data_IF_895160045920
#
_entry.id   IF_895160045920
#
_cell.length_a   1.000
_cell.length_b   1.000
_cell.length_c   1.000
_cell.angle_alpha   90.00
_cell.angle_beta   90.00
_cell.angle_gamma   90.00
#
_symmetry.space_group_name_H-M   'P 1'
#
loop_
_entity.id
_entity.type
_entity.pdbx_description
1 polymer ?
#
# COMPACT_ATOMS: atom_id res chain seq x y z
N UNK A 1 -21.55 18.18 20.17
CA UNK A 1 -20.42 17.69 20.35
C UNK A 1 -20.43 17.32 18.43
N UNK A 2 -21.69 16.74 18.12
CA UNK A 2 -21.58 16.24 16.73
C UNK A 2 -21.71 18.01 15.68
N UNK A 3 -22.83 18.40 16.22
CA UNK A 3 -22.80 19.94 15.69
C UNK A 3 -21.58 20.53 15.63
N UNK A 4 -20.53 20.73 16.43
CA UNK A 4 -19.37 21.30 16.01
C UNK A 4 -18.43 20.85 15.92
N UNK A 5 -18.51 19.25 15.26
CA UNK A 5 -17.92 18.47 14.28
C UNK A 5 -17.78 18.56 12.72
N UNK A 6 -19.65 18.71 12.81
CA UNK A 6 -20.38 18.94 11.54
C UNK A 6 -19.46 20.45 10.64
N UNK A 7 -19.73 21.65 11.43
CA UNK A 7 -19.37 22.63 11.33
C UNK A 7 -17.76 22.81 10.74
N UNK A 8 -17.00 22.37 11.88
CA UNK A 8 -15.45 22.35 11.74
C UNK A 8 -15.39 21.31 10.39
N UNK A 9 -15.89 20.28 10.01
CA UNK A 9 -15.49 19.75 8.58
C UNK A 9 -15.92 20.19 7.36
N UNK A 10 -17.20 21.03 7.61
CA UNK A 10 -17.51 22.07 6.56
C UNK A 10 -16.82 23.11 6.34
N UNK A 11 -15.82 23.42 7.49
CA UNK A 11 -14.68 24.76 7.15
C UNK A 11 -14.02 23.82 6.23
N UNK A 12 -13.01 22.69 6.50
CA UNK A 12 -11.59 22.50 6.58
C UNK A 12 -11.96 21.55 5.05
N UNK A 13 -13.21 21.18 4.20
CA UNK A 13 -13.52 20.94 3.08
C UNK A 13 -13.71 22.08 2.40
N UNK A 14 -14.63 23.59 2.71
CA UNK A 14 -14.42 24.66 2.23
C UNK A 14 -13.01 25.47 1.72
N UNK A 15 -11.95 25.06 2.89
CA UNK A 15 -10.73 25.34 3.39
C UNK A 15 -9.74 24.87 1.48
N UNK A 16 -9.97 23.43 1.56
CA UNK A 16 -9.63 22.87 0.61
C UNK A 16 -10.10 22.91 -0.70
N UNK A 17 -11.45 22.84 -1.40
CA UNK A 17 -11.60 23.51 -2.18
C UNK A 17 -11.58 25.02 -2.52
N UNK A 18 -11.57 25.93 -1.77
CA UNK A 18 -11.10 27.42 -2.30
C UNK A 18 -9.76 26.85 -2.80
N UNK A 19 -8.56 25.92 -2.64
CA UNK A 19 -7.43 26.34 -3.00
C UNK A 19 -7.30 25.18 -4.18
N UNK A 20 -8.54 24.73 -5.01
CA UNK A 20 -8.22 23.86 -5.91
C UNK A 20 -8.36 22.83 -5.73
N UNK A 21 -8.55 21.89 -4.83
CA UNK A 21 -8.95 20.36 -4.14
C UNK A 21 -10.17 19.61 -5.30
N UNK A 22 -9.99 18.94 -5.75
CA UNK A 22 -11.49 18.50 -6.45
C UNK A 22 -11.66 17.20 -5.23
N UNK A 23 -13.03 18.00 -4.33
CA UNK A 23 -13.19 16.72 -3.77
C UNK A 23 -14.77 16.38 -4.22
N UNK A 24 -14.87 15.16 -4.45
CA UNK A 24 -15.86 14.52 -5.68
C UNK A 24 -16.91 14.14 -4.37
N UNK A 25 -18.06 14.81 -3.94
CA UNK A 25 -18.96 14.47 -2.92
C UNK A 25 -18.50 14.98 -1.64
N UNK A 26 -18.12 16.42 -1.05
CA UNK A 26 -17.16 16.66 -0.56
C UNK A 26 -17.80 16.50 0.84
N UNK A 27 -19.05 16.39 1.31
CA UNK A 27 -19.50 15.71 2.63
C UNK A 27 -19.27 14.57 3.18
N UNK A 28 -19.24 13.91 2.18
CA UNK A 28 -18.54 12.51 2.21
C UNK A 28 -17.42 12.50 2.76
N UNK A 29 -16.47 13.50 2.73
CA UNK A 29 -14.96 13.26 3.19
C UNK A 29 -14.24 13.66 4.26
N UNK A 30 -13.99 13.55 5.17
CA UNK A 30 -13.43 13.42 6.30
C UNK A 30 -11.49 13.65 6.60
N UNK A 31 -11.71 15.23 6.56
CA UNK A 31 -10.56 15.53 6.89
C UNK A 31 -9.95 15.97 8.57
N UNK A 32 -8.34 15.91 9.08
CA UNK A 32 -7.83 16.19 9.98
C UNK A 32 -7.56 18.14 9.82
N UNK A 33 -7.55 18.89 10.92
CA UNK A 33 -6.99 20.18 10.49
C UNK A 33 -6.21 20.45 9.84
N UNK A 34 -5.05 19.49 10.47
CA UNK A 34 -3.24 19.43 9.47
C UNK A 34 -3.22 18.84 8.09
N UNK A 35 -4.36 18.12 7.66
CA UNK A 35 -3.85 17.71 6.64
C UNK A 35 -3.88 19.06 5.09
N UNK A 36 -3.02 18.66 4.58
CA UNK A 36 -2.57 19.57 3.60
C UNK A 36 -2.33 18.94 1.93
N UNK A 37 -2.62 19.80 0.95
CA UNK A 37 -3.01 19.36 -0.45
C UNK A 37 -2.11 20.36 -0.99
N UNK A 38 -1.14 19.52 -2.30
CA UNK A 38 -0.87 20.24 -3.47
C UNK A 38 -1.62 20.83 -4.64
N UNK A 39 -1.30 20.64 -5.75
CA UNK A 39 -2.42 21.38 -6.75
C UNK A 39 -2.99 19.93 -7.33
N UNK A 40 -3.77 20.17 -8.08
CA UNK A 40 -4.92 19.08 -8.88
C UNK A 40 -5.25 17.75 -8.20
N UNK A 41 -5.06 17.91 -6.78
CA UNK A 41 -5.43 16.64 -6.20
C UNK A 41 -7.05 16.69 -6.01
N UNK A 42 -7.04 14.84 -6.62
CA UNK A 42 -8.75 14.95 -6.45
C UNK A 42 -8.48 13.74 -4.77
N UNK A 43 -9.75 13.63 -4.77
CA UNK A 43 -10.46 12.43 -3.41
C UNK A 43 -12.12 12.58 -3.88
N UNK A 44 -11.36 10.66 -4.26
CA UNK A 44 -13.05 10.47 -4.41
C UNK A 44 -13.96 10.45 -2.67
N UNK A 45 -15.27 10.00 -3.17
CA UNK A 45 -16.31 9.98 -1.61
C UNK A 45 -15.58 8.80 -0.70
N UNK A 46 -16.33 8.82 0.17
CA UNK A 46 -15.76 8.13 1.71
C UNK A 46 -14.47 7.94 2.08
N UNK A 47 -13.93 9.25 1.73
CA UNK A 47 -12.44 9.04 2.19
C UNK A 47 -11.99 9.64 3.84
N UNK A 48 -11.26 9.30 4.53
CA UNK A 48 -10.99 9.50 5.68
C UNK A 48 -9.83 9.53 5.97
N UNK A 49 -9.48 10.94 6.27
CA UNK A 49 -7.44 11.97 6.66
C UNK A 49 -7.65 11.82 8.01
N UNK A 50 -6.63 11.27 8.75
CA UNK A 50 -6.34 11.20 10.17
C UNK A 50 -5.37 12.47 10.10
N UNK A 51 -4.69 12.24 11.42
CA UNK A 51 -3.90 13.58 11.66
C UNK A 51 -2.22 13.68 10.33
N UNK A 52 -1.88 14.48 10.24
CA UNK A 52 -0.35 14.63 9.86
C UNK A 52 -0.32 14.17 8.48
N UNK A 53 -1.69 14.08 7.81
CA UNK A 53 -1.43 13.47 6.26
C UNK A 53 -0.92 14.95 5.26
N UNK A 54 0.16 14.53 4.68
CA UNK A 54 0.73 15.24 3.33
C UNK A 54 0.34 15.20 1.74
N UNK A 55 -0.46 15.46 0.92
CA UNK A 55 -0.62 15.05 -0.28
C UNK A 55 0.22 16.12 -1.37
N UNK A 56 0.65 15.53 -1.79
CA UNK A 56 1.20 16.19 -3.14
C UNK A 56 0.78 16.37 -4.29
N UNK A 57 1.31 17.10 -5.59
CA UNK A 57 0.12 17.69 -6.80
C UNK A 57 -0.43 16.57 -7.10
N UNK A 58 -1.08 16.06 -8.37
CA UNK A 58 -1.79 15.50 -9.10
C UNK A 58 -1.75 14.22 -8.57
N UNK A 59 -1.92 13.78 -7.33
CA UNK A 59 -2.75 12.58 -6.82
C UNK A 59 -3.82 12.56 -6.85
N UNK A 60 -4.55 11.05 -6.57
CA UNK A 60 -5.85 10.83 -6.61
C UNK A 60 -5.91 9.36 -5.67
N UNK A 61 -6.76 10.40 -4.71
CA UNK A 61 -6.89 9.01 -3.48
C UNK A 61 -8.72 8.79 -3.69
N UNK A 62 -8.61 7.36 -4.28
CA UNK A 62 -9.96 7.10 -4.24
C UNK A 62 -10.95 6.53 -3.17
N UNK A 63 -11.97 6.25 -3.25
CA UNK A 63 -13.19 5.28 -2.44
C UNK A 63 -12.46 4.62 -1.20
N UNK A 64 -13.04 4.89 0.02
CA UNK A 64 -13.09 4.49 1.08
C UNK A 64 -12.01 4.15 1.44
N UNK A 65 -11.00 5.05 1.48
CA UNK A 65 -9.60 4.61 1.85
C UNK A 65 -9.34 5.46 3.14
N UNK A 66 -8.52 5.15 4.01
CA UNK A 66 -7.95 5.76 5.22
C UNK A 66 -6.72 6.07 5.41
N UNK A 67 -6.32 7.46 5.27
CA UNK A 67 -5.14 7.62 5.54
C UNK A 67 -4.96 8.00 6.82
N UNK A 68 -3.81 8.08 7.21
CA UNK A 68 -2.96 8.52 8.68
C UNK A 68 -1.50 8.93 8.99
N UNK A 69 -1.16 10.11 9.56
CA UNK A 69 0.48 9.83 9.29
C UNK A 69 1.31 9.84 7.97
N UNK A 70 0.92 10.04 6.98
CA UNK A 70 1.06 9.64 5.41
C UNK A 70 1.87 10.87 5.18
N UNK A 71 2.97 10.44 4.08
CA UNK A 71 3.74 11.48 3.22
C UNK A 71 3.36 10.59 1.57
N UNK A 72 2.53 11.27 1.10
CA UNK A 72 2.17 11.34 -0.40
C UNK A 72 3.01 12.14 -1.00
N UNK A 73 3.80 11.77 -2.24
CA UNK A 73 4.52 12.59 -3.19
C UNK A 73 3.09 12.91 -4.19
N UNK A 74 3.92 13.64 -5.66
CA UNK A 74 2.79 13.86 -6.53
C UNK A 74 3.22 12.66 -7.34
N UNK A 75 2.45 12.48 -8.16
CA UNK A 75 1.03 11.85 -9.33
C UNK A 75 1.05 10.39 -8.29
N UNK A 76 0.47 9.74 -7.26
CA UNK A 76 0.23 9.17 -6.44
C UNK A 76 -0.99 8.68 -6.81
N UNK A 77 -1.17 7.09 -6.78
CA UNK A 77 -2.80 7.10 -6.66
C UNK A 77 -2.77 6.26 -5.46
N UNK A 78 -4.06 6.26 -4.70
CA UNK A 78 -4.29 5.35 -3.39
C UNK A 78 -5.81 4.75 -3.17
N UNK A 79 -5.90 3.81 -3.19
CA UNK A 79 -7.18 2.56 -3.22
C UNK A 79 -7.57 2.71 -4.40
N UNK A 80 -8.84 2.36 -4.78
CA UNK A 80 -9.92 2.12 -3.72
C UNK A 80 -9.52 1.15 -2.61
N UNK A 81 -10.13 1.51 -1.07
CA UNK A 81 -10.32 0.78 0.05
C UNK A 81 -8.82 0.65 0.89
N UNK A 82 -7.92 1.52 0.17
CA UNK A 82 -6.76 1.23 1.15
C UNK A 82 -6.50 2.09 2.34
N UNK A 83 -5.35 1.20 3.40
CA UNK A 83 -5.03 2.34 4.37
C UNK A 83 -3.85 2.15 4.79
N UNK A 84 -3.22 3.59 4.71
CA UNK A 84 -2.50 4.02 4.80
C UNK A 84 -1.96 4.21 6.41
N UNK A 85 -1.49 4.11 6.93
CA UNK A 85 -1.09 4.32 8.58
C UNK A 85 -0.10 5.03 8.52
N UNK A 86 0.31 4.90 10.18
CA UNK A 86 1.60 6.28 10.62
C UNK A 86 2.93 6.11 10.06
N UNK A 87 3.45 6.86 9.42
CA UNK A 87 5.14 6.71 9.04
C UNK A 87 5.17 5.83 7.38
N UNK A 88 4.01 6.29 6.83
CA UNK A 88 3.97 5.77 5.40
C UNK A 88 4.67 7.01 4.27
N UNK A 89 5.37 6.46 3.63
CA UNK A 89 5.93 7.75 2.66
C UNK A 89 5.52 7.11 1.42
N UNK A 90 4.93 7.35 0.37
CA UNK A 90 4.94 7.12 -1.12
C UNK A 90 5.67 8.25 -1.79
N UNK A 91 6.59 7.19 -2.57
CA UNK A 91 7.37 8.59 -3.79
C UNK A 91 6.51 9.15 -5.13
N UNK A 92 6.70 9.73 -6.02
CA UNK A 92 6.16 9.90 -6.78
C UNK A 92 5.77 8.80 -7.93
N UNK A 93 4.64 9.19 -8.17
CA UNK A 93 4.04 8.16 -9.11
C UNK A 93 3.65 6.61 -8.07
N UNK A 94 3.98 6.50 -7.63
CA UNK A 94 3.41 4.82 -6.62
C UNK A 94 2.02 4.51 -6.97
N UNK A 95 1.62 3.34 -6.98
CA UNK A 95 0.23 3.36 -6.57
C UNK A 95 0.07 2.16 -6.01
N UNK A 96 -0.90 2.32 -5.01
CA UNK A 96 -1.14 1.39 -4.08
C UNK A 96 -2.89 1.25 -4.53
N UNK A 97 -3.00 -0.11 -4.60
CA UNK A 97 -4.71 -0.24 -5.17
C UNK A 97 -5.40 -0.60 -3.81
N UNK A 98 -6.21 -1.64 -4.37
CA UNK A 98 -7.54 -1.94 -3.41
C UNK A 98 -6.58 -2.91 -2.26
N UNK A 99 -7.28 -2.86 -0.95
CA UNK A 99 -6.99 -3.74 -0.25
C UNK A 99 -5.73 -3.55 0.72
N UNK A 100 -4.52 -2.79 -0.06
CA UNK A 100 -3.56 -2.66 0.42
C UNK A 100 -3.21 -1.97 1.84
N UNK A 101 -2.94 -2.41 2.81
CA UNK A 101 -2.42 -1.72 4.02
C UNK A 101 -0.80 -1.36 4.26
N UNK A 102 -0.50 -0.39 4.43
CA UNK A 102 1.05 0.11 4.79
C UNK A 102 0.80 0.38 6.42
N UNK A 103 2.07 0.85 6.94
CA UNK A 103 2.66 0.95 8.12
C UNK A 103 4.26 1.05 8.16
N UNK A 104 5.05 2.16 8.61
CA UNK A 104 6.16 2.20 8.72
C UNK A 104 6.59 2.09 7.49
N UNK A 105 6.12 2.50 6.15
CA UNK A 105 6.61 2.04 5.01
C UNK A 105 7.08 2.99 4.27
N UNK A 106 8.36 2.96 3.42
CA UNK A 106 9.22 3.69 2.55
C UNK A 106 8.79 3.13 0.91
N UNK A 107 7.71 3.92 -0.09
CA UNK A 107 7.70 3.21 -1.25
C UNK A 107 8.70 4.01 -2.44
N UNK A 108 9.63 3.60 -3.05
CA UNK A 108 10.08 4.68 -4.02
C UNK A 108 9.31 4.57 -5.11
N UNK A 109 9.91 5.56 -5.99
CA UNK A 109 9.08 6.24 -7.37
C UNK A 109 9.18 5.19 -8.09
N UNK A 110 7.68 4.89 -9.02
CA UNK A 110 7.23 4.03 -9.64
C UNK A 110 6.73 3.06 -9.36
N UNK A 111 6.79 2.57 -8.20
CA UNK A 111 6.98 1.24 -7.28
C UNK A 111 5.37 1.17 -7.40
N UNK A 112 4.56 0.07 -7.51
CA UNK A 112 3.34 -0.84 -7.56
C UNK A 112 2.64 -1.49 -6.35
N UNK A 113 1.90 -1.42 -5.42
CA UNK A 113 1.53 -2.14 -4.60
C UNK A 113 0.34 -2.52 -4.70
N UNK A 114 -0.68 -3.59 -5.38
CA UNK A 114 -2.08 -3.19 -6.41
C UNK A 114 -3.02 -3.69 -5.85
N UNK A 115 -2.93 -5.16 -4.85
CA UNK A 115 -4.02 -5.46 -4.63
C UNK A 115 -3.73 -6.33 -3.07
N UNK A 116 -5.01 -6.79 -2.15
CA UNK A 116 -4.69 -7.40 -1.13
C UNK A 116 -3.09 -7.72 -0.06
N UNK A 117 -2.46 -6.53 -0.17
CA UNK A 117 -1.28 -6.64 0.95
C UNK A 117 -1.15 -6.03 1.78
N UNK A 118 -0.63 -6.58 2.93
CA UNK A 118 -0.05 -6.29 3.95
C UNK A 118 1.76 -5.46 3.27
N UNK A 119 2.01 -4.21 3.87
CA UNK A 119 3.46 -3.83 4.11
C UNK A 119 3.75 -2.86 4.94
N UNK A 120 4.34 -3.98 5.97
CA UNK A 120 4.80 -3.18 7.11
C UNK A 120 6.19 -3.01 7.68
N UNK A 121 6.38 -2.28 7.81
CA UNK A 121 8.20 -1.81 8.38
C UNK A 121 9.15 -2.12 7.49
N UNK A 122 8.49 -1.80 6.13
CA UNK A 122 9.20 -2.15 5.14
C UNK A 122 9.87 -1.03 4.07
N UNK A 123 10.93 -1.30 3.33
CA UNK A 123 11.44 -0.26 1.78
C UNK A 123 11.08 -0.74 0.98
N UNK A 124 10.60 -0.18 -0.05
CA UNK A 124 10.64 -0.78 -1.33
C UNK A 124 11.21 0.28 -2.53
N UNK A 125 12.14 -0.42 -3.04
CA UNK A 125 12.75 0.13 -4.00
C UNK A 125 12.19 0.75 -5.18
N UNK A 126 12.46 1.64 -6.28
CA UNK A 126 11.74 2.16 -7.61
C UNK A 126 11.67 1.23 -8.29
N UNK A 127 10.81 1.88 -9.52
CA UNK A 127 10.74 0.55 -10.56
C UNK A 127 10.16 -0.51 -9.69
N UNK A 128 9.66 -1.21 -8.62
CA UNK A 128 9.62 -2.37 -8.08
C UNK A 128 7.83 -2.54 -8.24
N UNK A 129 7.42 -4.36 -8.29
CA UNK A 129 6.04 -4.31 -8.39
C UNK A 129 5.78 -5.76 -7.60
N UNK A 130 5.02 -5.34 -6.54
CA UNK A 130 4.46 -5.91 -5.50
C UNK A 130 3.21 -6.80 -5.94
N UNK A 131 2.91 -8.16 -6.30
CA UNK A 131 2.17 -9.31 -6.36
C UNK A 131 0.84 -9.14 -5.53
N UNK A 132 -0.24 -9.43 -5.78
CA UNK A 132 -1.04 -9.62 -4.94
C UNK A 132 -1.23 -10.46 -3.74
N UNK A 133 -1.86 -10.36 -2.62
CA UNK A 133 -1.67 -11.39 -1.28
C UNK A 133 -0.33 -11.12 -0.63
N UNK A 134 0.63 -10.40 -1.44
CA UNK A 134 1.93 -10.60 -0.35
C UNK A 134 1.90 -9.57 0.89
N UNK A 135 2.64 -10.39 1.94
CA UNK A 135 2.64 -10.10 3.23
C UNK A 135 4.19 -9.43 3.64
N UNK A 136 4.57 -8.64 3.95
CA UNK A 136 5.65 -8.63 5.30
C UNK A 136 5.65 -8.78 6.43
N UNK A 137 6.29 -10.19 7.10
CA UNK A 137 6.02 -10.91 8.14
C UNK A 137 6.70 -10.31 8.93
N UNK A 138 6.93 -9.41 9.49
CA UNK A 138 7.71 -8.12 10.47
C UNK A 138 7.57 -8.11 11.68
N UNK A 139 7.04 -9.24 12.36
CA UNK A 139 6.69 -9.50 13.53
C UNK A 139 6.50 -10.63 14.05
N UNK A 140 7.91 -11.37 14.80
CA UNK A 140 8.09 -12.52 15.14
C UNK A 140 7.07 -13.21 16.86
N UNK A 141 6.22 -12.23 17.58
CA UNK A 141 5.68 -12.69 18.26
C UNK A 141 6.50 -11.65 19.22
N UNK A 142 7.45 -11.43 19.15
CA UNK A 142 8.64 -10.14 20.30
C UNK A 142 8.45 -9.02 19.93
N UNK A 143 9.48 -8.76 18.68
CA UNK A 143 9.97 -8.04 18.25
C UNK A 143 9.91 -7.68 16.63
N UNK A 144 9.74 -6.41 16.33
CA UNK A 144 9.51 -6.21 14.45
C UNK A 144 11.08 -6.52 13.65
N UNK A 145 11.08 -6.88 12.77
CA UNK A 145 12.26 -6.79 12.06
C UNK A 145 11.58 -5.94 10.46
N UNK A 146 12.91 -5.34 10.03
CA UNK A 146 12.32 -4.79 8.80
C UNK A 146 12.70 -5.78 7.19
N UNK A 147 11.84 -5.35 5.97
CA UNK A 147 11.67 -6.00 4.87
C UNK A 147 12.66 -4.92 4.11
N UNK A 148 13.96 -5.07 3.21
CA UNK A 148 13.96 -4.40 1.99
C UNK A 148 13.81 -4.83 0.91
N UNK A 149 13.24 -3.75 -0.35
CA UNK A 149 13.17 -4.87 -1.48
C UNK A 149 13.81 -3.78 -2.47
N UNK A 150 14.92 -4.31 -2.73
CA UNK A 150 15.58 -3.11 -3.87
C UNK A 150 15.02 -2.89 -5.31
N UNK A 151 15.58 -1.44 -5.86
CA UNK A 151 15.10 -1.35 -7.57
C UNK A 151 14.76 -2.38 -8.38
N UNK A 152 13.75 -2.24 -9.28
CA UNK A 152 13.51 -2.96 -10.23
C UNK A 152 12.88 -4.76 -9.66
N UNK A 153 12.50 -4.83 -8.41
CA UNK A 153 12.44 -5.97 -7.93
C UNK A 153 10.46 -6.64 -8.23
N UNK A 154 10.56 -7.93 -8.79
CA UNK A 154 9.49 -8.51 -9.08
C UNK A 154 8.64 -9.46 -7.68
N UNK A 155 8.02 -9.03 -7.18
CA UNK A 155 7.46 -10.09 -5.99
C UNK A 155 6.34 -10.98 -6.52
N UNK A 156 6.59 -12.13 -6.82
CA UNK A 156 4.93 -12.82 -7.30
C UNK A 156 3.80 -12.88 -6.26
N UNK A 157 2.41 -13.08 -6.93
CA UNK A 157 1.35 -12.97 -5.81
C UNK A 157 1.50 -13.96 -4.35
N UNK A 158 0.75 -13.92 -3.52
CA UNK A 158 0.25 -14.52 -2.18
C UNK A 158 2.24 -15.16 -1.93
N UNK A 159 3.44 -14.39 -2.03
CA UNK A 159 4.54 -14.20 -1.19
C UNK A 159 4.27 -13.70 0.08
N UNK A 160 4.96 -14.75 1.24
CA UNK A 160 5.74 -14.24 2.62
C UNK A 160 6.73 -14.15 2.92
N UNK A 161 6.97 -12.67 3.12
CA UNK A 161 8.37 -12.60 2.97
C UNK A 161 9.38 -12.31 4.75
N UNK A 162 9.55 -13.09 5.48
CA UNK A 162 9.97 -13.59 6.36
C UNK A 162 11.61 -12.13 7.33
N UNK A 163 10.62 -11.63 7.86
CA UNK A 163 11.51 -9.85 8.26
C UNK A 163 12.46 -11.03 9.43
N UNK A 164 13.91 -10.45 9.33
CA UNK A 164 14.80 -9.29 8.82
C UNK A 164 15.25 -10.35 7.48
N UNK A 165 14.62 -8.82 6.33
CA UNK A 165 15.49 -9.62 4.76
C UNK A 165 15.34 -8.52 4.16
N UNK A 166 16.38 -9.01 2.93
CA UNK A 166 16.64 -8.01 1.82
C UNK A 166 16.78 -8.90 0.14
N UNK A 167 15.69 -8.22 -0.18
CA UNK A 167 15.85 -8.53 -1.29
C UNK A 167 16.91 -7.92 -2.51
N UNK A 168 17.45 -8.71 -3.15
CA UNK A 168 17.87 -7.31 -3.94
C UNK A 168 17.91 -7.22 -5.36
N UNK A 169 18.62 -6.32 -5.98
CA UNK A 169 18.28 -5.34 -7.25
C UNK A 169 18.09 -6.31 -8.33
N UNK A 170 17.01 -6.28 -9.17
CA UNK A 170 17.01 -7.12 -10.35
C UNK A 170 16.20 -8.26 -10.46
N UNK A 171 15.57 -8.87 -8.74
CA UNK A 171 15.25 -10.41 -8.63
C UNK A 171 14.38 -10.67 -8.25
N UNK A 172 13.83 -11.43 -8.51
CA UNK A 172 12.01 -12.49 -8.52
C UNK A 172 11.81 -13.32 -7.49
N UNK A 173 11.04 -13.01 -6.89
CA UNK A 173 10.15 -13.61 -6.18
C UNK A 173 8.85 -14.68 -7.02
N UNK A 174 9.14 -15.84 -7.20
CA UNK A 174 8.30 -16.91 -7.67
C UNK A 174 6.91 -16.63 -6.48
N UNK A 175 5.37 -16.80 -7.34
CA UNK A 175 4.30 -16.46 -6.92
C UNK A 175 4.15 -17.42 -5.77
N UNK A 176 3.96 -17.55 -4.69
CA UNK A 176 3.40 -18.71 -3.38
C UNK A 176 4.32 -19.07 -2.45
N UNK A 177 5.65 -17.64 -2.63
CA UNK A 177 6.67 -18.84 -1.97
C UNK A 177 7.05 -17.81 -0.78
N UNK A 178 7.31 -18.69 0.59
CA UNK A 178 8.16 -18.28 1.75
C UNK A 178 9.73 -18.19 1.71
N UNK A 179 9.53 -16.57 1.50
CA UNK A 179 11.54 -16.06 1.70
C UNK A 179 11.56 -15.68 2.71
N UNK A 180 12.60 -16.98 3.34
CA UNK A 180 12.78 -16.84 4.71
C UNK A 180 14.86 -16.67 4.91
N UNK A 181 15.45 -15.79 3.93
CA UNK A 181 16.64 -16.19 3.68
C UNK A 181 16.76 -14.79 2.23
N UNK A 182 17.51 -13.86 2.78
CA UNK A 182 18.32 -12.83 1.52
C UNK A 182 18.23 -13.41 0.19
N UNK A 183 17.64 -12.76 -0.70
CA UNK A 183 17.93 -12.89 -2.50
C UNK A 183 18.74 -12.13 -2.45
N UNK A 184 19.68 -12.63 -3.80
CA UNK A 184 20.81 -11.89 -4.23
C UNK A 184 20.13 -11.46 -5.58
N UNK A 185 21.09 -10.39 -6.00
CA UNK A 185 20.38 -9.85 -7.25
C UNK A 185 20.45 -10.15 -8.33
N UNK A 186 19.56 -10.26 -9.37
CA UNK A 186 19.44 -11.26 -10.55
C UNK A 186 19.13 -11.99 -10.59
N UNK A 187 18.13 -12.69 -9.16
CA UNK A 187 18.11 -14.07 -9.01
C UNK A 187 16.59 -14.38 -9.23
N UNK A 188 16.10 -15.55 -9.20
CA UNK A 188 14.54 -16.21 -8.86
C UNK A 188 14.70 -16.68 -7.72
N UNK A 189 14.04 -16.55 -6.61
CA UNK A 189 13.63 -17.17 -5.43
C UNK A 189 12.31 -17.92 -4.95
N UNK A 190 12.21 -19.34 -5.31
CA UNK A 190 11.65 -20.17 -5.38
C UNK A 190 11.22 -20.67 -4.05
N UNK A 191 10.02 -21.43 -2.74
CA UNK A 191 10.09 -22.43 -2.13
C UNK A 191 8.77 -23.03 -2.10
N UNK A 192 8.17 -22.97 -3.47
CA UNK A 192 7.04 -23.91 -3.21
C UNK A 192 7.16 -25.37 -3.80
N UNK A 193 6.46 -26.26 -3.27
CA UNK A 193 6.71 -27.38 -4.15
C UNK A 193 6.31 -27.84 -5.01
N UNK A 194 6.69 -28.87 -5.80
CA UNK A 194 6.31 -29.87 -6.58
C UNK A 194 4.91 -29.76 -7.06
N UNK A 195 4.56 -29.35 -8.17
CA UNK A 195 3.04 -29.66 -8.59
C UNK A 195 2.48 -31.26 -8.69
N UNK A 196 1.73 -31.80 -7.69
CA UNK A 196 1.34 -33.30 -7.92
C UNK A 196 -0.08 -33.08 -8.37
N UNK A 197 -0.25 -34.02 -9.62
CA UNK A 197 -1.48 -34.53 -10.13
C UNK A 197 -1.82 -35.84 -9.90
N UNK A 198 -2.83 -35.79 -9.76
CA UNK A 198 -3.46 -37.86 -8.84
C UNK A 198 -4.88 -37.44 -10.13
N UNK A 199 -4.42 -38.64 -11.25
CA UNK A 199 -5.48 -38.61 -12.44
C UNK A 199 -7.09 -39.13 -11.36
N UNK A 200 -7.74 -38.84 -12.18
CA UNK A 200 -9.69 -39.60 -11.99
C UNK A 200 -9.60 -39.21 -10.53
N UNK A 201 -9.11 -38.54 -10.06
CA UNK A 201 -9.23 -38.13 -8.38
C UNK A 201 -10.97 -37.84 -7.75
N UNK A 202 -11.59 -37.21 -8.69
CA UNK A 202 -12.72 -36.73 -8.86
C UNK A 202 -13.92 -37.55 -9.18
N UNK A 203 -13.42 -38.58 -9.30
CA UNK A 203 -14.46 -39.87 -9.60
C UNK A 203 -14.56 -40.56 -8.55
N UNK A 204 -13.63 -40.55 -7.50
CA UNK A 204 -13.40 -41.55 -6.48
C UNK A 204 -14.30 -40.80 -5.44
N UNK A 205 -14.92 -39.84 -6.16
CA UNK A 205 -15.40 -39.36 -4.73
C UNK A 205 -17.34 -39.28 -5.07
N UNK A 206 -17.29 -40.12 -5.89
CA UNK A 206 -18.67 -40.50 -6.50
C UNK A 206 -19.29 -41.65 -6.13
N UNK A 207 -18.59 -42.56 -5.36
CA UNK A 207 -19.11 -43.42 -4.66
C UNK A 207 -19.21 -43.48 -2.87
#
# INVERSE_FOLDING_TARGET
KANAYRLSQEVLRNKALSKGVNLIAPETIFLSNDTTFGKNVTVEPYVVFGPKVKIGDNSHIKSFSHVEGTKIEKNVVVGPYARLRTGTVLKNNTKIGNFVETKKTNINQNSKVNHLSYIGDASIGRNSNIGAGTITCNYDGVKKSKTKIADNVFIGSNSSLVAPIKIEKASVVGAGSVITKNVKKNSLAITRSSQLEIKNYSNKKKK
#
